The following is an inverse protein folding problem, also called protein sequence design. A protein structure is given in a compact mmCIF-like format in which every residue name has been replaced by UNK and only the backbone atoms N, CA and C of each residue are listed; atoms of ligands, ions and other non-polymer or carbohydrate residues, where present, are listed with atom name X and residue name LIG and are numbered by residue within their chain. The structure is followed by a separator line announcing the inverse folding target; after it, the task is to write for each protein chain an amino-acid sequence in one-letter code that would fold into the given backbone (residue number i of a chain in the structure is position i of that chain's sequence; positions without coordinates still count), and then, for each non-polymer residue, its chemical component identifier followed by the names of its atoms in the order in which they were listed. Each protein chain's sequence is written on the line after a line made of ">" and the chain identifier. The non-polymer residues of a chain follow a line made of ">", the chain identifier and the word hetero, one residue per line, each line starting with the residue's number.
data_IF_764306580536
#
_entry.id   IF_764306580536
#
_cell.length_a   1.000
_cell.length_b   1.000
_cell.length_c   1.000
_cell.angle_alpha   90.00
_cell.angle_beta   90.00
_cell.angle_gamma   90.00
#
_symmetry.space_group_name_H-M   'P 1'
#
loop_
_entity.id
_entity.type
_entity.pdbx_description
1 polymer ?
#
# COMPACT_ATOMS: atom_id res chain seq x y z
N UNK A 1 -6.58 15.84 -3.66
CA UNK A 1 -4.73 15.30 -3.55
C UNK A 1 -4.76 14.33 -4.43
N UNK A 2 -5.72 13.81 -5.32
CA UNK A 2 -5.45 12.28 -6.24
C UNK A 2 -4.41 12.76 -7.38
N UNK A 3 -3.98 13.55 -7.49
CA UNK A 3 -3.25 14.33 -8.59
C UNK A 3 -1.81 14.26 -8.34
N UNK A 4 -1.64 14.43 -6.97
CA UNK A 4 -0.25 15.18 -6.53
C UNK A 4 0.64 14.33 -5.83
N UNK A 5 0.52 12.96 -6.18
CA UNK A 5 1.64 11.58 -6.41
C UNK A 5 2.46 11.93 -7.46
N UNK A 6 3.90 12.14 -7.35
CA UNK A 6 4.89 12.04 -7.96
C UNK A 6 5.76 12.79 -7.92
N UNK A 7 7.35 13.35 -8.76
CA UNK A 7 8.15 14.25 -8.61
C UNK A 7 7.78 15.63 -8.94
N UNK A 8 8.11 16.24 -7.39
CA UNK A 8 7.98 17.95 -7.75
C UNK A 8 9.18 18.55 -8.00
N UNK A 9 9.58 19.27 -8.24
CA UNK A 9 10.89 19.88 -8.83
C UNK A 9 10.47 21.53 -8.64
N UNK A 10 11.74 21.60 -7.46
CA UNK A 10 11.73 23.17 -6.69
C UNK A 10 12.92 23.67 -7.62
N UNK A 11 12.61 24.81 -8.33
CA UNK A 11 13.59 26.21 -8.32
C UNK A 11 13.69 27.16 -7.76
N UNK A 12 14.99 26.99 -6.52
CA UNK A 12 15.02 28.43 -6.05
C UNK A 12 16.71 29.01 -5.27
N UNK A 13 16.79 30.40 -4.97
CA UNK A 13 17.80 30.32 -4.56
C UNK A 13 17.83 29.96 -2.88
N UNK A 14 18.63 29.24 -2.33
CA UNK A 14 18.38 28.52 -0.70
C UNK A 14 19.06 29.29 -0.09
N UNK A 15 18.62 29.60 1.35
CA UNK A 15 19.02 30.68 2.06
C UNK A 15 20.84 30.43 2.57
N UNK A 16 21.41 29.61 2.47
CA UNK A 16 22.67 29.25 2.35
C UNK A 16 23.63 29.35 1.16
N UNK A 17 23.05 29.93 0.22
CA UNK A 17 23.64 30.28 -1.03
C UNK A 17 23.83 31.95 -1.03
N UNK A 18 25.60 31.89 -0.78
CA UNK A 18 25.80 33.32 -0.78
C UNK A 18 25.96 34.20 -2.43
N UNK A 19 25.96 33.80 -3.54
CA UNK A 19 26.30 33.97 -4.64
C UNK A 19 25.07 34.51 -5.38
N UNK A 20 23.75 33.68 -4.98
CA UNK A 20 22.60 34.19 -5.33
C UNK A 20 22.29 33.16 -6.92
N UNK A 21 22.99 31.47 -6.68
CA UNK A 21 22.51 30.94 -7.73
C UNK A 21 21.28 30.37 -7.27
N UNK A 22 20.21 29.96 -8.25
CA UNK A 22 19.26 29.32 -8.59
C UNK A 22 19.73 27.44 -8.24
N UNK A 23 19.61 27.17 -6.79
CA UNK A 23 19.44 25.50 -7.00
C UNK A 23 18.49 24.89 -7.22
N UNK A 24 18.40 23.45 -8.36
CA UNK A 24 16.95 22.52 -8.34
C UNK A 24 17.56 21.56 -7.40
N UNK A 25 16.05 21.18 -6.65
CA UNK A 25 15.65 20.39 -5.93
C UNK A 25 14.45 19.97 -6.69
N UNK A 26 14.68 18.16 -6.05
CA UNK A 26 13.11 17.09 -6.45
C UNK A 26 12.61 16.77 -4.90
N UNK A 27 11.48 17.10 -4.55
CA UNK A 27 10.63 15.95 -3.90
C UNK A 27 9.52 15.21 -4.57
N UNK A 28 9.34 13.84 -3.62
CA UNK A 28 8.15 13.15 -3.77
C UNK A 28 7.29 13.10 -3.55
N UNK A 29 6.52 13.32 -3.58
CA UNK A 29 4.62 13.09 -3.07
C UNK A 29 4.05 11.78 -3.62
N UNK A 30 3.81 10.68 -2.20
CA UNK A 30 3.07 9.79 -2.46
C UNK A 30 1.63 10.07 -1.57
N UNK A 31 0.42 10.06 -2.72
CA UNK A 31 -0.72 10.07 -1.94
C UNK A 31 -1.37 8.52 -2.10
N UNK A 32 -1.74 8.08 -0.69
CA UNK A 32 -1.77 6.18 -0.96
C UNK A 32 -3.46 6.81 -0.03
N UNK A 33 -4.28 5.64 0.14
CA UNK A 33 -5.19 5.65 0.62
C UNK A 33 -5.12 4.94 2.12
N UNK A 34 -6.01 5.86 2.98
CA UNK A 34 -5.65 5.51 4.42
C UNK A 34 -6.07 3.68 4.53
N UNK A 35 -5.32 3.31 5.46
CA UNK A 35 -5.56 2.18 5.80
C UNK A 35 -7.00 1.39 6.02
N UNK A 36 -7.21 0.50 5.80
CA UNK A 36 -8.36 0.31 6.54
C UNK A 36 -7.74 -0.80 7.43
N UNK A 37 -8.38 -1.28 9.05
CA UNK A 37 -8.29 -2.83 9.04
C UNK A 37 -8.84 -3.48 8.59
N UNK A 38 -7.43 -4.94 9.02
CA UNK A 38 -8.14 -6.10 8.26
C UNK A 38 -9.18 -6.68 9.10
N UNK A 39 -10.28 -7.14 8.63
CA UNK A 39 -11.43 -7.62 9.04
C UNK A 39 -10.85 -9.22 8.51
N UNK A 40 -10.10 -9.99 8.89
CA UNK A 40 -10.19 -11.65 9.14
C UNK A 40 -11.40 -12.13 9.16
N UNK A 41 -12.37 -12.65 8.19
CA UNK A 41 -13.56 -13.86 8.76
C UNK A 41 -12.68 -15.00 7.69
N UNK A 42 -12.70 -16.10 9.09
CA UNK A 42 -12.57 -17.49 8.53
C UNK A 42 -13.97 -17.97 8.81
N UNK A 43 -14.10 -18.80 7.29
CA UNK A 43 -15.26 -19.44 7.34
C UNK A 43 -14.79 -21.26 7.61
N UNK A 44 -15.66 -21.66 8.40
CA UNK A 44 -15.40 -23.44 8.66
C UNK A 44 -15.47 -24.47 7.92
N UNK A 45 -16.50 -23.67 6.47
CA UNK A 45 -16.10 -24.58 5.47
C UNK A 45 -14.84 -25.08 4.96
N UNK A 46 -14.28 -23.51 5.47
CA UNK A 46 -12.75 -23.55 4.36
C UNK A 46 -11.30 -23.81 5.09
N UNK A 47 -11.95 -24.90 6.51
CA UNK A 47 -11.06 -25.55 7.29
C UNK A 47 -10.90 -27.13 7.32
N UNK A 48 -9.61 -28.05 7.00
CA UNK A 48 -9.95 -29.46 6.96
C UNK A 48 -9.13 -29.37 8.63
N UNK A 49 -9.95 -30.20 9.21
CA UNK A 49 -9.05 -30.26 10.38
C UNK A 49 -8.74 -32.10 10.35
N UNK A 50 -8.01 -32.63 11.18
CA UNK A 50 -7.42 -33.26 10.56
C UNK A 50 -6.95 -34.32 12.43
N UNK A 51 -7.19 -34.70 12.83
CA UNK A 51 -7.08 -35.62 13.96
C UNK A 51 -6.02 -36.74 14.06
N UNK A 52 -4.77 -36.58 14.58
CA UNK A 52 -3.83 -38.04 14.95
C UNK A 52 -3.06 -37.80 16.14
N UNK A 53 -2.16 -38.94 16.19
CA UNK A 53 -1.55 -39.27 17.09
C UNK A 53 -0.73 -38.60 17.58
N UNK A 54 -0.26 -37.77 19.06
CA UNK A 54 0.55 -36.97 19.20
C UNK A 54 2.06 -38.23 19.41
N UNK A 55 2.90 -36.96 18.35
CA UNK A 55 4.50 -37.82 18.11
C UNK A 55 5.45 -37.52 19.93
N UNK A 56 5.45 -38.06 20.07
CA UNK A 56 7.26 -37.88 21.36
C UNK A 56 7.20 -39.53 22.28
N UNK A 57 7.80 -38.82 23.25
CA UNK A 57 8.52 -40.20 24.12
C UNK A 57 7.07 -40.62 24.95
N UNK A 58 7.67 -41.74 24.67
CA UNK A 58 5.98 -42.95 24.98
C UNK A 58 5.76 -42.60 26.39
N UNK A 59 4.27 -42.61 26.69
CA UNK A 59 3.35 -43.20 27.65
C UNK A 59 2.29 -43.82 27.34
N UNK A 60 1.54 -44.38 28.20
CA UNK A 60 -0.14 -45.02 27.59
C UNK A 60 -0.61 -44.61 27.24
N UNK A 61 -0.72 -42.66 27.67
CA UNK A 61 -1.87 -41.83 27.06
C UNK A 61 -1.01 -41.02 25.41
N UNK A 62 -0.09 -41.11 25.35
CA UNK A 62 0.14 -40.65 23.82
C UNK A 62 0.05 -41.81 22.49
N UNK A 63 -0.04 -43.35 23.06
CA UNK A 63 -0.15 -44.26 22.10
C UNK A 63 -1.38 -44.78 21.90
N UNK A 64 -2.15 -44.22 22.40
CA UNK A 64 -3.82 -44.85 22.75
C UNK A 64 -5.02 -43.60 22.63
N UNK A 65 -4.63 -42.40 22.36
CA UNK A 65 -5.15 -41.20 22.57
C UNK A 65 -5.05 -40.33 20.78
N UNK A 66 -5.62 -40.15 19.97
CA UNK A 66 -5.30 -38.87 19.20
C UNK A 66 -5.91 -37.82 19.82
N UNK A 67 -5.04 -37.35 20.18
CA UNK A 67 -5.32 -35.59 21.07
C UNK A 67 -4.35 -34.85 19.97
N UNK A 68 -3.54 -35.12 19.07
CA UNK A 68 -3.34 -34.30 18.44
C UNK A 68 -3.97 -33.88 17.44
N UNK A 69 -3.93 -32.13 16.85
CA UNK A 69 -4.71 -31.96 15.56
C UNK A 69 -4.25 -31.02 14.88
N UNK A 70 -4.29 -31.07 13.34
CA UNK A 70 -3.78 -30.64 12.45
C UNK A 70 -4.96 -29.39 11.50
N UNK A 71 -4.85 -28.57 11.39
CA UNK A 71 -5.99 -27.48 10.93
C UNK A 71 -5.09 -27.07 9.95
N UNK A 72 -6.17 -27.37 8.66
CA UNK A 72 -5.35 -26.66 7.26
C UNK A 72 -6.39 -25.65 6.70
N UNK A 73 -6.30 -24.35 6.02
CA UNK A 73 -7.14 -23.57 5.61
C UNK A 73 -6.75 -23.47 4.18
N UNK A 74 -7.87 -24.41 3.60
CA UNK A 74 -7.72 -25.04 2.24
C UNK A 74 -7.29 -24.23 1.38
N UNK A 75 -8.37 -22.45 1.34
CA UNK A 75 -7.81 -21.38 -0.04
C UNK A 75 -6.04 -21.27 0.04
N UNK A 76 -5.38 -20.95 1.38
CA UNK A 76 -4.03 -20.81 1.59
C UNK A 76 -2.82 -21.79 1.44
N UNK A 77 -3.51 -23.20 1.99
CA UNK A 77 -2.64 -24.06 2.03
C UNK A 77 -1.67 -23.90 3.46
N UNK A 78 -2.30 -23.14 4.39
CA UNK A 78 -1.87 -22.68 5.54
C UNK A 78 -2.21 -24.18 6.59
N UNK A 79 -1.12 -24.85 7.06
CA UNK A 79 -1.30 -25.38 8.22
C UNK A 79 -0.62 -25.55 9.31
N UNK A 80 -1.54 -25.55 10.46
CA UNK A 80 -1.04 -25.89 12.09
C UNK A 80 -1.16 -26.91 12.83
N UNK A 81 -0.26 -27.91 13.21
CA UNK A 81 -0.36 -28.72 13.97
C UNK A 81 0.01 -28.23 15.46
N UNK A 82 -0.74 -29.06 16.22
CA UNK A 82 -1.35 -28.71 17.69
C UNK A 82 -1.12 -29.74 18.48
N UNK A 83 -0.20 -30.26 19.46
CA UNK A 83 -0.14 -32.12 20.28
C UNK A 83 0.34 -31.72 21.35
N UNK A 84 0.75 -30.51 22.49
CA UNK A 84 1.07 -29.98 23.57
C UNK A 84 0.58 -30.39 24.79
N UNK A 85 -0.91 -30.26 24.14
CA UNK A 85 -1.77 -30.50 25.33
C UNK A 85 -2.75 -32.26 25.12
N UNK A 86 -2.94 -32.70 26.21
CA UNK A 86 -3.58 -33.73 26.07
C UNK A 86 -4.79 -33.51 26.06
N UNK A 87 -5.29 -32.84 25.81
CA UNK A 87 -7.11 -32.67 25.23
C UNK A 87 -7.26 -32.41 23.85
N UNK A 88 -7.42 -33.27 22.89
CA UNK A 88 -8.36 -32.78 21.56
C UNK A 88 -8.68 -31.36 21.14
N UNK A 89 -9.58 -30.95 22.14
CA UNK A 89 -10.44 -29.95 22.00
C UNK A 89 -9.18 -28.42 22.63
N UNK A 90 -8.70 -28.73 23.53
CA UNK A 90 -7.36 -27.78 23.91
C UNK A 90 -6.65 -27.39 22.98
N UNK A 91 -6.02 -28.41 22.24
CA UNK A 91 -5.11 -28.66 21.23
C UNK A 91 -5.54 -27.68 19.73
N UNK A 92 -7.34 -28.07 19.48
CA UNK A 92 -8.23 -27.28 18.59
C UNK A 92 -8.17 -25.85 19.01
N UNK A 93 -8.71 -25.23 19.80
CA UNK A 93 -8.44 -24.31 20.30
C UNK A 93 -7.80 -23.45 20.02
N UNK A 94 -6.34 -24.10 20.30
CA UNK A 94 -4.94 -23.41 20.17
C UNK A 94 -4.58 -23.13 18.94
N UNK A 95 -4.64 -24.26 18.20
CA UNK A 95 -4.80 -24.25 16.58
C UNK A 95 -5.26 -23.58 16.10
N UNK A 96 -6.50 -23.06 16.32
CA UNK A 96 -7.47 -21.89 15.75
C UNK A 96 -6.73 -20.95 15.93
N UNK A 97 -6.45 -20.21 16.82
CA UNK A 97 -5.42 -19.22 17.51
C UNK A 97 -4.27 -18.96 16.35
N UNK A 98 -3.56 -20.06 16.88
CA UNK A 98 -2.57 -19.52 15.69
C UNK A 98 -2.27 -19.36 14.45
N UNK A 99 -3.72 -20.20 13.77
CA UNK A 99 -4.20 -20.44 12.40
C UNK A 99 -4.67 -18.91 12.35
N UNK A 100 -5.47 -18.62 12.80
CA UNK A 100 -5.65 -16.80 13.07
C UNK A 100 -4.73 -15.98 12.69
N UNK A 101 -3.92 -16.07 13.80
CA UNK A 101 -2.90 -15.12 13.99
C UNK A 101 -2.04 -15.25 12.46
N UNK A 102 -1.61 -16.53 11.37
CA UNK A 102 -0.61 -16.30 10.50
C UNK A 102 -1.60 -16.00 9.21
N UNK A 103 -2.40 -16.18 9.44
CA UNK A 103 -3.61 -15.64 8.44
C UNK A 103 -3.49 -14.27 8.10
N UNK A 104 -4.12 -13.84 9.56
CA UNK A 104 -3.86 -11.99 9.36
C UNK A 104 -2.37 -11.57 9.10
N UNK A 105 -1.31 -12.60 9.47
CA UNK A 105 0.22 -11.75 8.86
C UNK A 105 0.16 -11.87 7.29
N UNK A 106 -0.38 -12.67 6.98
CA UNK A 106 -0.14 -12.63 5.95
C UNK A 106 -1.02 -12.13 5.03
N UNK A 107 -1.84 -12.04 5.21
CA UNK A 107 -3.33 -11.14 4.32
C UNK A 107 -2.66 -9.52 4.80
N UNK A 108 -1.71 -9.62 6.08
CA UNK A 108 -1.29 -7.63 6.22
C UNK A 108 -0.65 -7.94 5.51
N UNK A 109 0.76 -8.68 5.01
CA UNK A 109 2.02 -8.74 4.04
C UNK A 109 1.35 -8.70 2.75
N UNK A 110 0.50 -8.57 2.25
CA UNK A 110 -0.05 -9.00 0.97
C UNK A 110 -0.60 -7.61 0.69
N UNK A 111 -1.61 -6.64 1.73
CA UNK A 111 -1.56 -5.56 1.52
C UNK A 111 -0.43 -4.29 1.31
N UNK A 112 0.55 -4.43 2.51
CA UNK A 112 2.00 -3.99 2.63
C UNK A 112 2.57 -4.05 1.21
N UNK A 113 2.75 -5.20 0.60
CA UNK A 113 3.06 -5.47 -1.01
C UNK A 113 2.57 -4.56 -1.71
N UNK A 114 1.10 -4.73 -1.88
CA UNK A 114 0.60 -3.94 -3.20
C UNK A 114 0.60 -2.27 -2.63
N UNK A 115 0.76 -1.90 -1.52
CA UNK A 115 0.72 -0.80 -0.65
C UNK A 115 2.50 -0.06 -1.16
N UNK A 116 3.37 -1.01 -0.98
CA UNK A 116 4.54 -0.47 -1.21
C UNK A 116 5.02 -0.78 -2.86
N UNK A 117 4.38 -1.52 -4.03
CA UNK A 117 4.30 -1.77 -5.30
C UNK A 117 3.87 -0.18 -5.82
N UNK A 118 2.36 0.07 -5.41
CA UNK A 118 1.28 1.41 -5.80
C UNK A 118 2.73 2.48 -5.40
N UNK A 119 3.08 2.69 -4.13
CA UNK A 119 3.83 3.84 -3.67
C UNK A 119 5.02 3.85 -5.06
N UNK A 120 5.85 2.35 -5.02
CA UNK A 120 6.87 2.92 -6.28
C UNK A 120 6.66 3.18 -7.55
N UNK A 121 4.93 2.66 -8.05
CA UNK A 121 4.42 2.84 -9.40
C UNK A 121 4.47 4.47 -9.33
N UNK A 122 3.88 5.05 -8.46
CA UNK A 122 3.37 6.44 -8.06
C UNK A 122 4.83 7.62 -8.41
N UNK A 123 5.92 7.10 -7.75
CA UNK A 123 6.68 8.23 -7.36
C UNK A 123 7.81 7.72 -8.13
N UNK A 124 7.90 6.75 -8.78
CA UNK A 124 8.73 6.15 -10.18
C UNK A 124 10.04 6.54 -9.21
N UNK A 125 11.27 6.87 -10.23
CA UNK A 125 12.79 6.59 -9.73
C UNK A 125 13.27 7.70 -8.42
N UNK A 126 12.02 8.83 -8.76
CA UNK A 126 12.53 10.34 -8.31
C UNK A 126 13.61 11.29 -8.66
N UNK A 127 13.37 10.86 -9.81
CA UNK A 127 14.72 11.87 -10.94
C UNK A 127 14.13 12.79 -11.25
N UNK A 128 14.82 13.96 -10.86
CA UNK A 128 14.20 14.99 -11.63
C UNK A 128 13.66 15.17 -13.07
N UNK A 129 13.95 14.27 -13.90
CA UNK A 129 13.30 13.86 -15.11
C UNK A 129 12.05 13.90 -15.31
N UNK A 130 11.46 13.15 -14.23
CA UNK A 130 10.38 11.85 -14.05
C UNK A 130 9.04 13.21 -13.44
N UNK A 131 9.75 14.74 -13.30
CA UNK A 131 9.23 15.53 -12.87
C UNK A 131 7.59 15.59 -13.60
N UNK A 132 6.67 15.86 -12.12
CA UNK A 132 5.23 16.25 -12.82
C UNK A 132 4.90 17.68 -12.79
N UNK A 133 5.11 18.54 -11.92
CA UNK A 133 5.13 19.49 -11.71
C UNK A 133 6.33 20.20 -11.21
N UNK A 134 6.73 21.68 -11.29
CA UNK A 134 8.09 22.54 -11.50
C UNK A 134 7.46 23.96 -10.79
N UNK A 135 8.00 24.14 -9.92
CA UNK A 135 8.11 25.49 -8.61
C UNK A 135 9.27 26.08 -8.99
N UNK A 136 8.58 27.65 -9.92
CA UNK A 136 10.08 28.17 -10.04
C UNK A 136 9.86 29.87 -9.44
N UNK A 137 10.19 29.78 -8.26
CA UNK A 137 10.86 30.81 -7.26
C UNK A 137 10.92 32.28 -7.89
N UNK A 138 12.05 32.29 -8.38
CA UNK A 138 13.02 33.47 -9.40
C UNK A 138 11.92 34.21 -10.41
N UNK A 139 11.16 33.13 -10.98
CA UNK A 139 9.99 33.66 -12.20
C UNK A 139 8.53 33.99 -11.86
N UNK A 140 8.20 33.22 -9.95
CA UNK A 140 6.90 33.69 -9.14
C UNK A 140 5.62 32.67 -10.20
N UNK A 141 6.17 31.14 -10.57
CA UNK A 141 6.02 30.57 -11.50
C UNK A 141 5.95 29.05 -11.43
N UNK A 142 4.34 28.41 -11.31
CA UNK A 142 4.11 26.92 -11.42
C UNK A 142 3.66 26.26 -12.31
N UNK A 143 4.38 25.63 -12.96
CA UNK A 143 3.73 24.75 -14.37
C UNK A 143 3.78 23.38 -13.80
N UNK A 144 2.40 22.55 -14.22
CA UNK A 144 2.27 21.16 -14.28
C UNK A 144 2.81 20.40 -15.30
N UNK A 145 3.54 20.00 -15.90
CA UNK A 145 4.06 19.37 -17.17
C UNK A 145 2.86 18.11 -18.15
N UNK A 146 2.20 17.86 -17.02
CA UNK A 146 1.49 16.54 -17.15
C UNK A 146 0.32 17.79 -18.31
N UNK A 147 -0.09 18.74 -18.28
CA UNK A 147 -1.18 19.56 -19.28
C UNK A 147 -0.48 20.38 -19.58
N UNK A 148 0.15 21.07 -19.79
CA UNK A 148 1.83 22.64 -20.13
C UNK A 148 1.01 23.37 -19.29
N UNK A 149 0.22 23.32 -18.27
CA UNK A 149 -0.26 24.35 -17.50
C UNK A 149 0.79 25.28 -16.66
N UNK A 150 0.81 26.69 -17.19
CA UNK A 150 1.54 27.35 -16.22
C UNK A 150 1.07 28.74 -15.59
N UNK A 151 0.93 28.91 -14.20
CA UNK A 151 0.20 29.59 -13.47
C UNK A 151 1.22 30.70 -12.72
N UNK A 152 1.16 31.98 -12.98
CA UNK A 152 2.04 33.02 -12.91
C UNK A 152 1.68 33.64 -11.27
N UNK A 153 1.33 32.99 -10.41
CA UNK A 153 1.00 33.17 -8.95
C UNK A 153 1.64 32.21 -7.95
N UNK A 154 2.68 31.96 -8.27
CA UNK A 154 3.05 31.12 -7.06
C UNK A 154 3.12 30.91 -5.50
N UNK A 155 3.03 31.85 -5.57
CA UNK A 155 2.85 32.41 -3.55
C UNK A 155 1.24 31.78 -3.13
N UNK A 156 0.16 32.79 -4.26
CA UNK A 156 -1.45 32.08 -4.32
C UNK A 156 -1.57 30.61 -4.43
N UNK A 157 -0.34 30.00 -5.46
CA UNK A 157 -0.53 28.77 -5.09
C UNK A 157 0.14 27.60 -4.42
N UNK A 158 0.74 28.15 -3.26
CA UNK A 158 1.40 27.55 -2.07
C UNK A 158 0.60 27.84 -1.14
N UNK A 159 -0.55 28.96 -0.70
CA UNK A 159 -1.26 29.55 0.41
C UNK A 159 -2.52 28.66 0.09
N UNK A 160 -2.65 27.41 -1.46
CA UNK A 160 -3.70 26.84 -1.74
C UNK A 160 -5.17 27.62 -2.30
N UNK A 161 -4.96 29.37 -2.45
CA UNK A 161 -5.51 30.28 -3.37
C UNK A 161 -6.43 29.80 -4.60
N UNK A 162 -5.53 29.58 -5.33
CA UNK A 162 -5.82 28.94 -6.88
C UNK A 162 -5.30 27.08 -6.96
N UNK A 163 -5.13 26.64 -6.21
CA UNK A 163 -4.92 25.36 -5.99
C UNK A 163 -5.70 24.32 -6.90
N UNK A 164 -7.27 24.85 -6.77
CA UNK A 164 -8.41 24.24 -7.07
C UNK A 164 -8.34 24.00 -8.78
N UNK A 165 -8.09 25.60 -9.36
CA UNK A 165 -7.69 25.40 -10.60
C UNK A 165 -6.93 24.49 -11.33
N UNK A 166 -6.00 24.32 -10.67
CA UNK A 166 -5.29 23.22 -11.22
C UNK A 166 -5.43 21.85 -10.73
N UNK A 167 -6.37 21.18 -10.43
CA UNK A 167 -7.23 20.12 -9.55
C UNK A 167 -8.27 20.30 -10.83
N UNK A 168 -9.13 20.98 -11.09
CA UNK A 168 -9.75 21.07 -12.09
C UNK A 168 -9.35 20.94 -13.39
N UNK A 169 -8.30 21.53 -13.78
CA UNK A 169 -7.72 20.84 -15.74
C UNK A 169 -7.06 19.83 -15.65
N UNK A 170 -6.68 19.33 -13.96
CA UNK A 170 -6.23 17.65 -14.32
C UNK A 170 -7.11 16.62 -14.13
N UNK A 171 -8.67 17.11 -13.94
CA UNK A 171 -9.32 16.20 -13.87
C UNK A 171 -10.34 16.29 -15.08
N UNK A 172 -10.20 17.17 -15.83
CA UNK A 172 -11.13 17.54 -17.17
C UNK A 172 -10.37 16.79 -17.73
N UNK A 173 -9.14 16.73 -18.02
CA UNK A 173 -8.24 16.10 -18.83
C UNK A 173 -8.06 14.29 -18.76
N UNK A 174 -8.07 13.97 -17.13
CA UNK A 174 -8.26 12.52 -16.85
C UNK A 174 -9.68 11.96 -17.24
N UNK A 175 -10.80 12.91 -17.24
CA UNK A 175 -11.76 12.24 -18.10
C UNK A 175 -11.71 12.76 -18.96
N UNK A 176 -11.25 13.42 -20.20
CA UNK A 176 -10.75 13.34 -21.82
C UNK A 176 -10.24 12.38 -22.07
N UNK A 177 -9.25 11.40 -21.64
CA UNK A 177 -8.63 10.60 -21.35
C UNK A 177 -8.83 9.07 -21.00
N UNK A 178 -10.08 9.16 -20.29
CA UNK A 178 -11.28 8.40 -19.85
C UNK A 178 -12.19 8.09 -21.19
N UNK A 179 -12.59 9.13 -21.43
CA UNK A 179 -13.89 8.85 -22.90
C UNK A 179 -12.65 8.40 -24.07
N UNK A 180 -11.22 9.15 -24.06
CA UNK A 180 -10.80 8.52 -25.58
C UNK A 180 -10.89 6.90 -25.78
N UNK A 181 -10.41 6.51 -24.07
CA UNK A 181 -10.34 5.08 -24.09
C UNK A 181 -11.68 4.48 -24.50
N UNK A 182 -12.71 4.90 -24.26
CA UNK A 182 -13.86 4.22 -24.68
C UNK A 182 -14.34 4.10 -25.57
N UNK A 183 -14.05 5.07 -26.57
CA UNK A 183 -14.19 5.81 -27.80
C UNK A 183 -13.68 4.72 -28.92
N UNK A 184 -12.64 3.84 -28.56
CA UNK A 184 -11.34 3.08 -29.36
C UNK A 184 -11.86 1.90 -29.34
N UNK A 185 -13.45 1.64 -28.02
CA UNK A 185 -13.78 0.17 -27.95
C UNK A 185 -14.65 0.03 -28.72
N UNK A 186 -15.00 0.56 -29.82
CA UNK A 186 -16.71 0.68 -30.89
C UNK A 186 -15.64 0.77 -31.99
#
# INVERSE_FOLDING_TARGET
>A
LKYESGVHRVQRVPDTETQGRVHTSAATVAVLPEAEEVDLKINESDLRIDVFRAGGPGGQSVNTTDSAVRITHIPTGLSVSQQDEKSQHKNKAKGMKILRSRLYELERFRIDQERSQDRKTKIGTGDRSERIRTYNFPQGRVTDHRINLTLHKLEEFMEGEIFDEMIDNLSLQAQEEELKKISWKF
#
